data_IF_355006031608
#
_entry.id   IF_355006031608
#
_cell.length_a   1.000
_cell.length_b   1.000
_cell.length_c   1.000
_cell.angle_alpha   90.00
_cell.angle_beta   90.00
_cell.angle_gamma   90.00
#
_symmetry.space_group_name_H-M   'P 1'
#
loop_
_entity.id
_entity.type
_entity.pdbx_description
1 polymer ?
#
# COMPACT_ATOMS: atom_id res chain seq x y z
N UNK A 1 -24.38 -19.59 -17.87
CA UNK A 1 -22.96 -19.35 -17.24
C UNK A 1 -22.62 -17.72 -17.15
N UNK A 2 -23.08 -16.97 -16.08
CA UNK A 2 -22.74 -15.75 -15.63
C UNK A 2 -20.96 -15.39 -15.99
N UNK A 3 -20.93 -14.48 -16.88
CA UNK A 3 -19.59 -14.27 -17.86
C UNK A 3 -19.03 -13.54 -16.83
N UNK A 4 -17.80 -13.80 -16.20
CA UNK A 4 -16.60 -13.73 -15.29
C UNK A 4 -16.46 -12.20 -15.60
N UNK A 5 -16.74 -10.84 -14.33
CA UNK A 5 -16.44 -9.40 -15.34
C UNK A 5 -15.03 -9.34 -14.62
N UNK A 6 -14.79 -8.97 -16.40
CA UNK A 6 -13.08 -8.22 -16.36
C UNK A 6 -12.85 -6.88 -15.45
N UNK A 7 -11.72 -7.00 -14.31
CA UNK A 7 -11.67 -5.78 -14.26
C UNK A 7 -9.99 -5.68 -14.07
N UNK A 8 -9.66 -4.07 -14.40
CA UNK A 8 -7.91 -4.16 -14.56
C UNK A 8 -7.70 -3.58 -13.16
N UNK A 9 -6.49 -4.45 -12.39
CA UNK A 9 -5.47 -3.90 -11.43
C UNK A 9 -4.56 -2.62 -11.96
N UNK A 10 -4.89 -1.78 -11.06
CA UNK A 10 -3.91 -0.40 -11.81
C UNK A 10 -2.66 -0.56 -10.61
N UNK A 11 -2.24 -2.07 -10.58
CA UNK A 11 -0.73 -2.00 -10.00
C UNK A 11 0.07 -3.14 -10.49
N UNK A 12 1.25 -2.45 -10.18
CA UNK A 12 2.31 -3.60 -11.10
C UNK A 12 2.87 -4.62 -10.05
N UNK A 13 2.60 -4.73 -8.82
CA UNK A 13 3.01 -5.56 -7.69
C UNK A 13 2.09 -7.21 -7.48
N UNK A 14 2.74 -7.88 -8.10
CA UNK A 14 2.34 -9.07 -8.30
C UNK A 14 1.81 -9.73 -7.20
N UNK A 15 2.63 -9.26 -5.70
CA UNK A 15 2.15 -10.08 -4.51
C UNK A 15 0.57 -9.34 -4.33
N UNK A 16 0.23 -7.89 -4.96
CA UNK A 16 -1.33 -7.68 -4.29
C UNK A 16 -2.13 -8.28 -5.77
N UNK A 17 -1.79 -8.62 -6.18
CA UNK A 17 -2.46 -9.66 -7.13
C UNK A 17 -2.99 -10.76 -6.67
N UNK A 18 -2.35 -11.33 -6.28
CA UNK A 18 -2.30 -12.66 -6.00
C UNK A 18 -3.13 -12.20 -4.37
N UNK A 19 -3.32 -11.71 -3.51
CA UNK A 19 -4.52 -11.19 -2.53
C UNK A 19 -5.58 -10.84 -2.35
N UNK A 20 -5.54 -9.77 -3.71
CA UNK A 20 -6.74 -8.90 -4.25
C UNK A 20 -7.73 -10.41 -5.29
N UNK A 21 -6.57 -10.74 -6.09
CA UNK A 21 -7.54 -11.97 -6.67
C UNK A 21 -8.31 -12.87 -6.18
N UNK A 22 -7.67 -13.34 -5.26
CA UNK A 22 -8.34 -14.41 -4.35
C UNK A 22 -10.08 -14.22 -3.69
N UNK A 23 -9.35 -12.44 -3.16
CA UNK A 23 -11.33 -11.87 -2.26
C UNK A 23 -11.60 -11.61 -3.25
N UNK A 24 -11.79 -11.67 -4.55
CA UNK A 24 -13.21 -10.81 -5.41
C UNK A 24 -13.23 -11.95 -6.12
N UNK A 25 -12.98 -13.26 -6.30
CA UNK A 25 -13.04 -14.32 -6.90
C UNK A 25 -15.03 -14.67 -6.59
N UNK A 26 -15.08 -14.80 -5.40
CA UNK A 26 -16.31 -14.96 -4.44
C UNK A 26 -17.46 -14.24 -4.93
N UNK A 27 -17.14 -12.55 -6.09
CA UNK A 27 -17.77 -11.76 -6.31
C UNK A 27 -18.12 -11.78 -7.57
N UNK A 28 -17.30 -12.77 -8.31
CA UNK A 28 -17.29 -13.12 -9.77
C UNK A 28 -16.46 -11.94 -10.85
N UNK A 29 -15.44 -11.16 -10.25
CA UNK A 29 -14.66 -10.34 -10.18
C UNK A 29 -13.54 -11.42 -10.65
N UNK A 30 -13.06 -10.89 -12.17
CA UNK A 30 -11.86 -11.95 -12.91
C UNK A 30 -10.69 -10.24 -12.87
N UNK A 31 -9.62 -10.32 -11.71
CA UNK A 31 -8.75 -9.20 -11.77
C UNK A 31 -7.80 -9.69 -13.01
N UNK A 32 -7.14 -8.38 -14.10
CA UNK A 32 -6.41 -8.45 -14.66
C UNK A 32 -5.69 -7.17 -14.61
N UNK A 33 -3.92 -7.87 -14.46
CA UNK A 33 -3.40 -6.78 -14.15
C UNK A 33 -2.87 -5.98 -15.27
N UNK A 34 -2.77 -4.62 -15.55
CA UNK A 34 -2.15 -3.77 -16.04
C UNK A 34 -1.26 -3.74 -17.25
N UNK A 35 -0.44 -4.41 -16.81
CA UNK A 35 0.42 -5.03 -17.77
C UNK A 35 0.48 -5.73 -18.87
N UNK A 36 -1.10 -5.99 -19.05
CA UNK A 36 -1.41 -6.81 -20.33
C UNK A 36 -1.78 -6.03 -21.12
N UNK A 37 -2.39 -5.17 -20.18
CA UNK A 37 -2.78 -3.68 -21.57
C UNK A 37 -2.06 -2.72 -21.75
N UNK A 38 -0.67 -2.96 -21.68
CA UNK A 38 0.34 -2.23 -21.51
C UNK A 38 0.10 -0.63 -20.98
N UNK A 39 -0.53 -0.70 -19.98
CA UNK A 39 -0.65 0.89 -19.57
C UNK A 39 0.26 1.00 -18.76
N UNK A 40 0.64 2.59 -19.39
CA UNK A 40 1.81 2.81 -18.12
C UNK A 40 1.11 3.27 -16.92
N UNK A 41 2.42 3.58 -15.69
CA UNK A 41 1.91 4.09 -14.30
C UNK A 41 1.12 5.28 -14.26
N UNK A 42 0.68 5.73 -13.42
CA UNK A 42 -0.33 6.60 -13.50
C UNK A 42 0.29 8.06 -12.65
N UNK A 43 0.35 9.35 -12.77
CA UNK A 43 1.05 10.14 -11.89
C UNK A 43 0.30 10.08 -11.08
N UNK A 44 0.82 9.95 -9.92
CA UNK A 44 0.58 10.08 -8.08
C UNK A 44 0.96 11.22 -7.63
N UNK A 45 0.54 12.17 -8.14
CA UNK A 45 0.33 13.47 -7.80
C UNK A 45 -0.23 14.56 -6.84
N UNK A 46 -1.36 13.33 -6.32
CA UNK A 46 -2.20 14.02 -4.91
C UNK A 46 -1.68 13.64 -3.60
N UNK A 47 -2.23 14.14 -2.37
CA UNK A 47 -1.28 14.11 -1.19
C UNK A 47 -1.65 13.63 -0.56
N UNK A 48 -3.14 12.95 -0.67
CA UNK A 48 -3.43 11.76 -0.12
C UNK A 48 -3.42 9.97 -0.94
N UNK A 49 -3.94 9.13 -0.52
CA UNK A 49 -4.02 7.55 -0.56
C UNK A 49 -5.38 7.38 -1.42
N UNK A 50 -6.04 8.10 -0.76
CA UNK A 50 -7.93 8.33 -1.42
C UNK A 50 -7.59 8.99 -3.00
N UNK A 51 -7.00 9.63 -3.12
CA UNK A 51 -6.66 11.24 -4.54
C UNK A 51 -5.85 10.15 -5.36
N UNK A 52 -4.64 8.96 -4.64
CA UNK A 52 -3.58 8.88 -5.72
C UNK A 52 -4.39 7.08 -5.85
N UNK A 53 -5.13 6.48 -5.03
CA UNK A 53 -5.97 5.50 -5.58
C UNK A 53 -6.83 5.74 -6.63
N UNK A 54 -7.74 6.85 -6.34
CA UNK A 54 -8.81 7.06 -7.90
C UNK A 54 -8.00 7.48 -9.05
N UNK A 55 -6.77 8.25 -8.74
CA UNK A 55 -6.01 8.71 -10.12
C UNK A 55 -5.88 7.55 -10.64
N UNK A 56 -5.34 6.13 -9.97
CA UNK A 56 -4.21 4.85 -10.41
C UNK A 56 -5.79 4.51 -11.33
N UNK A 57 -7.15 4.04 -10.34
CA UNK A 57 -7.88 3.51 -11.05
C UNK A 57 -8.61 3.95 -12.28
N UNK A 58 -8.85 5.29 -11.92
CA UNK A 58 -9.48 6.10 -13.34
C UNK A 58 -8.49 6.11 -14.78
N UNK A 59 -7.30 6.17 -14.02
CA UNK A 59 -6.47 5.90 -14.93
C UNK A 59 -6.31 4.81 -16.32
N UNK A 60 -6.45 3.34 -14.91
CA UNK A 60 -6.46 2.30 -15.91
C UNK A 60 -7.89 1.85 -16.39
N UNK A 61 -9.03 2.51 -15.79
CA UNK A 61 -10.00 2.11 -16.75
C UNK A 61 -10.67 3.08 -18.04
N UNK A 62 -9.82 4.38 -17.56
CA UNK A 62 -9.69 5.02 -18.89
C UNK A 62 -8.99 4.78 -20.49
N UNK A 63 -8.16 3.41 -19.94
CA UNK A 63 -6.72 2.95 -20.83
C UNK A 63 -7.38 1.77 -21.25
N UNK A 64 -8.29 1.04 -20.69
CA UNK A 64 -8.33 -0.01 -20.78
C UNK A 64 -10.30 0.04 -21.21
N UNK A 65 -10.90 0.59 -20.77
CA UNK A 65 -12.58 0.78 -21.11
C UNK A 65 -13.11 -0.43 -20.76
N UNK A 66 -12.17 -0.88 -19.22
CA UNK A 66 -12.94 -1.59 -17.96
C UNK A 66 -13.20 -1.22 -16.65
N UNK A 67 -13.92 -2.04 -15.88
CA UNK A 67 -13.66 -1.67 -14.52
C UNK A 67 -12.46 -1.53 -14.13
N UNK A 68 -12.02 -1.01 -13.02
CA UNK A 68 -10.78 -0.80 -12.45
C UNK A 68 -10.31 -0.80 -11.01
N UNK A 69 -9.72 -1.76 -10.50
CA UNK A 69 -9.41 -1.51 -8.70
C UNK A 69 -8.00 -1.04 -8.75
N UNK A 70 -7.83 -0.16 -7.77
CA UNK A 70 -6.32 0.44 -7.66
C UNK A 70 -6.33 0.03 -5.91
N UNK A 71 -5.12 0.06 -5.62
CA UNK A 71 -4.60 -0.03 -4.09
C UNK A 71 -3.38 0.80 -4.05
N UNK A 72 -3.75 2.13 -3.27
CA UNK A 72 -2.48 2.84 -2.79
C UNK A 72 -2.58 2.56 -1.38
N UNK A 73 -1.26 2.27 -0.60
CA UNK A 73 -0.97 2.15 0.28
C UNK A 73 0.37 2.46 1.47
N UNK A 74 0.47 2.46 2.33
CA UNK A 74 1.59 3.31 3.02
C UNK A 74 1.39 3.26 4.67
N UNK A 75 2.59 3.32 5.31
CA UNK A 75 2.99 3.56 6.65
C UNK A 75 2.84 5.50 6.84
N UNK A 76 1.84 5.29 8.22
CA UNK A 76 2.22 6.98 8.84
C UNK A 76 2.48 6.83 10.21
N UNK A 77 3.83 7.83 10.67
CA UNK A 77 3.77 7.74 11.92
C UNK A 77 3.73 9.33 12.49
N UNK A 78 2.42 9.66 13.41
CA UNK A 78 2.21 10.69 13.69
C UNK A 78 3.20 12.04 14.26
N UNK A 79 4.40 11.50 15.05
CA UNK A 79 5.54 11.69 15.27
C UNK A 79 6.50 12.52 14.34
N UNK A 80 6.24 11.87 13.33
CA UNK A 80 6.73 12.73 12.14
C UNK A 80 6.02 13.57 11.46
N UNK A 81 4.84 13.70 12.03
CA UNK A 81 3.72 14.39 11.01
C UNK A 81 3.18 14.31 9.82
N UNK A 82 3.01 12.36 10.01
CA UNK A 82 2.26 11.28 9.25
C UNK A 82 3.15 10.95 7.83
N UNK A 83 4.23 11.27 7.98
CA UNK A 83 5.67 10.61 7.61
C UNK A 83 5.84 8.98 7.44
N UNK A 84 6.36 8.52 6.58
CA UNK A 84 6.43 8.42 5.36
C UNK A 84 5.27 9.05 4.55
N UNK A 85 3.97 8.34 4.92
CA UNK A 85 2.46 8.74 4.08
C UNK A 85 2.65 8.36 2.60
N UNK A 86 1.92 8.55 1.56
CA UNK A 86 2.08 8.43 0.25
C UNK A 86 3.37 8.51 -0.34
N UNK A 87 4.86 8.63 0.40
CA UNK A 87 5.75 7.86 0.42
C UNK A 87 6.59 7.22 0.81
N UNK A 88 5.76 6.35 1.32
CA UNK A 88 5.97 4.94 1.75
C UNK A 88 7.46 4.59 1.14
N UNK A 89 6.96 4.34 -0.24
CA UNK A 89 7.65 3.24 -1.22
C UNK A 89 8.89 4.21 -1.73
N UNK A 90 9.13 5.36 -1.98
CA UNK A 90 10.25 6.05 -2.23
C UNK A 90 10.88 6.86 -0.73
N UNK A 91 10.56 6.34 0.53
CA UNK A 91 10.82 7.63 1.68
C UNK A 91 12.42 8.04 1.42
N UNK A 92 13.00 6.84 1.34
CA UNK A 92 14.53 7.46 1.17
C UNK A 92 15.19 8.39 0.57
N UNK A 93 14.17 8.86 -0.50
CA UNK A 93 14.28 9.78 -1.68
C UNK A 93 13.91 11.10 -1.60
N UNK A 94 13.55 11.51 0.17
CA UNK A 94 12.53 12.63 0.42
C UNK A 94 13.08 13.65 0.96
N UNK A 95 13.24 14.70 0.66
CA UNK A 95 14.06 15.85 0.87
C UNK A 95 14.40 16.13 2.36
N UNK A 96 13.37 15.51 3.38
CA UNK A 96 13.53 15.65 4.84
C UNK A 96 14.28 14.89 5.16
N UNK A 97 15.28 14.03 4.68
CA UNK A 97 16.09 13.86 4.65
C UNK A 97 17.24 13.48 3.76
N UNK A 98 18.88 13.76 3.60
CA UNK A 98 19.60 13.03 2.97
C UNK A 98 19.30 11.50 2.80
N UNK A 99 19.53 10.82 1.31
CA UNK A 99 19.52 9.94 1.14
C UNK A 99 19.83 9.06 1.83
N UNK A 100 19.43 7.65 2.88
CA UNK A 100 21.02 7.12 3.25
C UNK A 100 21.04 5.54 2.70
N UNK A 101 22.32 5.67 2.32
CA UNK A 101 22.31 3.86 2.32
C UNK A 101 22.99 3.07 3.32
N UNK A 102 22.84 2.31 4.05
CA UNK A 102 23.81 1.54 4.82
C UNK A 102 24.05 2.74 6.25
N UNK A 103 23.05 3.50 6.55
CA UNK A 103 22.85 4.55 7.75
C UNK A 103 23.65 5.80 7.49
N UNK A 104 24.46 5.76 6.33
CA UNK A 104 25.18 6.73 5.84
C UNK A 104 24.51 7.81 5.05
N UNK A 105 24.34 9.14 4.62
CA UNK A 105 23.62 10.25 3.77
C UNK A 105 24.75 9.86 2.21
N UNK A 106 23.66 9.53 1.50
CA UNK A 106 24.49 9.28 0.29
C UNK A 106 24.27 10.42 -1.11
N UNK A 107 25.46 10.83 -1.62
CA UNK A 107 25.22 12.16 -2.57
C UNK A 107 23.85 12.19 -3.63
N UNK A 108 23.07 12.75 -3.94
CA UNK A 108 21.72 12.89 -4.71
C UNK A 108 22.18 12.89 -6.02
N UNK A 109 23.06 12.89 -6.56
CA UNK A 109 23.52 13.10 -8.04
C UNK A 109 23.43 11.81 -8.54
N UNK A 110 23.78 10.60 -7.75
CA UNK A 110 24.04 9.19 -8.47
C UNK A 110 22.92 8.31 -8.23
N UNK A 111 21.51 9.06 -7.76
CA UNK A 111 20.15 8.17 -7.59
C UNK A 111 19.58 8.08 -8.10
N UNK A 112 19.32 9.23 -9.03
CA UNK A 112 18.18 9.53 -10.06
C UNK A 112 17.38 8.40 -10.61
N UNK A 113 17.90 7.65 -11.09
CA UNK A 113 17.40 6.09 -11.97
C UNK A 113 17.06 5.22 -11.22
N UNK A 114 17.29 5.06 -10.03
CA UNK A 114 17.28 3.70 -8.83
C UNK A 114 15.91 3.49 -7.81
N UNK A 115 14.65 3.45 -8.12
CA UNK A 115 13.81 3.07 -6.62
C UNK A 115 14.63 2.81 -5.25
N UNK A 116 14.25 3.25 -4.26
CA UNK A 116 15.08 2.57 -3.21
C UNK A 116 14.82 1.25 -2.95
N UNK A 117 15.19 0.66 -1.71
CA UNK A 117 14.86 -1.02 -1.56
C UNK A 117 14.47 -0.47 -0.54
N UNK A 118 13.15 -1.21 -0.04
CA UNK A 118 12.55 -1.47 1.38
C UNK A 118 13.53 -1.31 2.74
N UNK A 119 14.81 -1.77 2.50
CA UNK A 119 15.96 -1.52 3.43
C UNK A 119 16.40 -0.11 3.67
N UNK A 120 16.35 0.87 2.27
CA UNK A 120 16.52 1.90 2.55
C UNK A 120 15.80 2.95 3.34
N UNK A 121 14.20 2.88 2.87
CA UNK A 121 13.19 3.25 3.00
C UNK A 121 12.83 2.77 4.69
N UNK A 122 13.32 1.67 5.33
CA UNK A 122 13.42 1.31 6.88
C UNK A 122 14.40 2.16 7.43
N UNK A 123 15.55 2.18 6.75
CA UNK A 123 16.88 3.26 7.61
C UNK A 123 16.76 4.25 7.81
N UNK A 124 16.07 4.96 6.52
CA UNK A 124 15.62 6.51 7.09
C UNK A 124 14.48 6.20 8.53
N UNK A 125 13.00 5.76 8.00
CA UNK A 125 12.38 6.07 9.02
C UNK A 125 12.93 6.13 10.65
N UNK A 126 14.21 4.53 10.91
CA UNK A 126 14.53 4.33 12.11
C UNK A 126 15.70 5.35 12.57
N UNK A 127 16.21 6.32 11.56
CA UNK A 127 17.18 7.17 11.91
C UNK A 127 16.82 8.80 12.30
N UNK A 128 15.33 8.99 11.75
CA UNK A 128 14.41 9.96 12.17
C UNK A 128 13.58 9.52 13.44
N UNK A 129 13.44 8.58 13.42
CA UNK A 129 12.93 7.57 15.11
C UNK A 129 13.93 7.55 15.76
N UNK A 130 15.36 7.88 15.92
CA UNK A 130 15.92 8.01 16.81
C UNK A 130 15.91 8.62 18.20
N UNK A 131 15.73 9.66 17.85
CA UNK A 131 15.19 10.32 19.50
C UNK A 131 13.70 10.21 19.69
N UNK A 132 12.83 8.94 19.13
CA UNK A 132 11.82 8.99 19.74
C UNK A 132 11.22 7.59 20.64
N UNK A 133 10.68 7.66 21.44
CA UNK A 133 10.61 6.57 22.20
C UNK A 133 9.32 6.12 23.39
N UNK A 134 8.88 4.88 23.25
CA UNK A 134 7.14 4.11 23.40
C UNK A 134 6.50 4.77 22.41
N UNK A 135 5.41 5.23 23.17
CA UNK A 135 4.11 5.58 22.38
C UNK A 135 4.38 7.07 21.36
N UNK A 136 5.54 7.68 21.15
CA UNK A 136 6.06 8.31 20.42
C UNK A 136 6.60 7.76 18.87
N UNK A 137 6.64 6.50 19.17
CA UNK A 137 7.12 5.48 17.85
C UNK A 137 5.77 4.66 17.44
N UNK A 138 4.66 5.23 17.92
CA UNK A 138 3.04 4.34 17.53
C UNK A 138 2.88 4.77 16.14
N UNK A 139 2.77 3.65 15.44
CA UNK A 139 2.55 3.45 13.38
C UNK A 139 1.11 3.36 13.38
N UNK A 140 0.67 3.71 12.17
CA UNK A 140 -0.19 2.96 11.66
C UNK A 140 -0.19 2.62 10.04
N UNK A 141 -0.12 1.24 9.18
CA UNK A 141 -0.44 1.02 8.09
C UNK A 141 -2.05 1.41 7.58
N UNK A 142 -1.93 2.12 6.60
CA UNK A 142 -3.22 3.03 5.65
C UNK A 142 -2.82 1.70 4.40
N UNK A 143 -4.06 1.66 3.95
CA UNK A 143 -4.57 1.10 2.61
C UNK A 143 -5.66 1.39 2.23
N UNK A 144 -5.88 1.71 0.98
CA UNK A 144 -7.46 2.55 0.63
C UNK A 144 -6.93 1.51 -1.10
N UNK A 145 -8.11 0.96 -1.16
CA UNK A 145 -8.73 0.20 -2.38
C UNK A 145 -9.77 1.59 -3.22
N UNK A 146 -9.90 1.86 -4.16
CA UNK A 146 -10.77 2.29 -5.25
C UNK A 146 -11.06 1.58 -6.30
N UNK A 147 -12.35 1.08 -5.88
CA UNK A 147 -12.93 0.30 -7.25
C UNK A 147 -14.45 1.22 -7.95
N UNK A 148 -14.18 1.39 -9.22
CA UNK A 148 -14.99 1.47 -10.21
C UNK A 148 -15.17 1.36 -11.07
N UNK A 149 -16.49 1.16 -11.99
CA UNK A 149 -17.09 0.58 -12.69
C UNK A 149 -16.30 0.95 -14.56
N UNK A 150 -16.23 2.42 -14.32
CA UNK A 150 -15.85 3.37 -16.16
C UNK A 150 -15.00 4.50 -15.45
N UNK A 151 -14.39 4.98 -15.81
CA UNK A 151 -13.33 6.29 -15.80
C UNK A 151 -14.21 7.09 -15.14
N UNK A 152 -15.38 7.89 -15.50
CA UNK A 152 -15.81 8.84 -14.71
C UNK A 152 -17.33 8.07 -14.16
N UNK A 153 -17.23 7.10 -13.08
CA UNK A 153 -17.84 6.30 -12.15
C UNK A 153 -18.13 7.73 -11.11
N UNK A 154 -19.33 8.56 -11.34
CA UNK A 154 -19.71 9.27 -10.02
C UNK A 154 -19.82 8.31 -8.31
N UNK A 155 -19.74 7.14 -8.72
CA UNK A 155 -19.97 6.66 -7.12
C UNK A 155 -19.43 5.43 -6.87
N UNK A 156 -17.77 5.94 -7.19
CA UNK A 156 -16.69 4.81 -6.73
C UNK A 156 -16.56 4.31 -5.82
N UNK A 157 -16.93 2.95 -5.32
CA UNK A 157 -16.36 2.40 -3.62
C UNK A 157 -14.88 2.61 -3.44
N UNK A 158 -15.28 3.60 -2.48
CA UNK A 158 -13.96 3.33 -1.55
C UNK A 158 -13.87 2.52 -0.15
N UNK A 159 -12.72 1.00 -0.50
CA UNK A 159 -12.52 0.37 1.11
C UNK A 159 -11.03 0.86 2.20
N UNK A 160 -11.48 1.26 2.79
CA UNK A 160 -10.38 1.92 3.57
C UNK A 160 -9.49 0.78 4.48
N UNK A 161 -8.70 0.54 5.26
CA UNK A 161 -7.91 -0.55 5.68
C UNK A 161 -6.94 0.23 6.77
N UNK A 162 -6.95 0.22 8.01
CA UNK A 162 -5.98 0.48 9.13
C UNK A 162 -5.01 -0.56 9.90
N UNK A 163 -4.24 -0.87 10.06
CA UNK A 163 -3.51 -1.41 11.04
C UNK A 163 -2.84 -1.03 12.00
N UNK A 164 -3.11 -0.94 13.07
CA UNK A 164 -2.31 0.11 14.32
C UNK A 164 -0.40 -0.78 14.95
N UNK A 165 0.38 -0.15 15.24
CA UNK A 165 1.21 -0.69 16.00
C UNK A 165 2.29 0.44 15.99
N UNK A 166 3.40 0.00 16.27
CA UNK A 166 4.63 0.79 16.53
C UNK A 166 5.72 0.46 15.95
N UNK A 167 6.84 0.92 15.30
CA UNK A 167 7.94 1.40 14.91
C UNK A 167 9.18 0.66 16.38
N UNK A 168 9.65 -0.39 15.64
CA UNK A 168 10.69 -0.76 16.72
C UNK A 168 12.00 0.02 16.86
N UNK A 169 12.92 -0.42 17.53
CA UNK A 169 14.19 0.47 17.65
C UNK A 169 15.36 0.06 16.66
N UNK A 170 15.18 -1.08 15.78
CA UNK A 170 16.59 -1.57 15.35
C UNK A 170 15.03 -2.75 14.43
N UNK A 171 15.88 -3.74 13.39
CA UNK A 171 15.22 -4.12 12.74
C UNK A 171 14.78 -5.67 13.30
N UNK A 172 14.02 -6.07 13.57
CA UNK A 172 13.83 -7.65 14.73
C UNK A 172 13.47 -8.75 13.75
N UNK A 173 13.03 -8.58 12.14
CA UNK A 173 13.31 -9.98 11.49
C UNK A 173 13.25 -10.12 10.13
N UNK A 174 13.84 -11.01 9.64
CA UNK A 174 13.71 -11.54 8.24
C UNK A 174 12.44 -11.32 7.40
N UNK A 175 12.62 -10.85 6.49
CA UNK A 175 11.82 -11.36 5.03
C UNK A 175 10.15 -9.86 5.48
N UNK A 176 8.91 -10.55 4.53
CA UNK A 176 8.12 -9.47 4.42
C UNK A 176 8.28 -8.53 3.60
N UNK A 177 7.64 -7.50 3.68
CA UNK A 177 7.23 -6.37 2.45
C UNK A 177 7.37 -4.75 3.14
N UNK A 178 8.14 -4.12 2.64
CA UNK A 178 7.74 -2.55 2.94
C UNK A 178 8.84 -2.62 4.74
N UNK A 179 7.61 -2.06 5.68
CA UNK A 179 8.24 -1.62 7.17
C UNK A 179 7.97 -2.86 7.79
N UNK A 180 7.82 -4.21 6.89
CA UNK A 180 7.27 -5.26 8.06
C UNK A 180 8.11 -6.01 9.24
N UNK A 181 9.54 -5.45 8.83
CA UNK A 181 10.34 -5.97 9.76
C UNK A 181 10.38 -5.05 11.17
N UNK A 182 10.37 -3.89 10.56
CA UNK A 182 9.95 -2.70 11.84
C UNK A 182 9.28 -2.13 12.40
N UNK A 183 8.08 -3.11 11.99
CA UNK A 183 6.38 -3.01 12.18
C UNK A 183 5.85 -3.78 13.56
N UNK A 184 6.03 -3.67 14.53
CA UNK A 184 5.49 -4.21 15.82
C UNK A 184 4.13 -4.48 15.84
N UNK A 185 3.44 -5.30 16.02
CA UNK A 185 1.70 -5.37 16.37
C UNK A 185 1.52 -5.82 17.79
N UNK A 186 1.11 -5.00 18.43
CA UNK A 186 0.58 -5.31 20.15
C UNK A 186 -0.23 -6.52 20.45
N UNK A 187 -1.15 -5.81 18.99
CA UNK A 187 -2.20 -7.21 19.80
C UNK A 187 -2.14 -8.79 19.12
N UNK A 188 -0.59 -9.02 18.50
CA UNK A 188 0.08 -10.16 18.27
C UNK A 188 1.00 -10.65 18.64
N UNK A 189 2.14 -9.53 19.30
CA UNK A 189 3.24 -9.54 20.15
C UNK A 189 4.55 -9.77 19.36
N UNK A 190 4.40 -9.38 17.89
CA UNK A 190 5.56 -9.95 17.24
C UNK A 190 5.23 -8.90 16.07
N UNK A 191 6.59 -8.68 15.34
CA UNK A 191 6.69 -7.90 14.01
C UNK A 191 5.90 -8.30 12.59
N UNK A 192 5.69 -7.77 11.41
CA UNK A 192 4.78 -7.62 10.47
C UNK A 192 4.82 -8.47 9.90
N UNK A 193 6.31 -8.31 9.49
CA UNK A 193 7.73 -10.13 9.20
C UNK A 193 7.52 -11.35 10.03
N UNK A 194 7.66 -11.48 10.68
CA UNK A 194 7.37 -12.33 11.51
C UNK A 194 5.98 -13.21 11.84
N UNK A 195 4.92 -12.46 11.51
CA UNK A 195 3.97 -13.36 11.01
C UNK A 195 3.70 -14.08 9.79
N UNK A 196 2.88 -15.25 9.97
CA UNK A 196 2.79 -16.00 8.51
C UNK A 196 1.39 -15.57 7.52
N UNK A 197 1.29 -15.73 6.52
CA UNK A 197 0.62 -15.06 5.27
C UNK A 197 -0.83 -15.16 5.76
N UNK A 198 -1.38 -16.04 6.38
CA UNK A 198 -2.62 -16.13 6.64
C UNK A 198 -3.17 -15.05 8.13
N UNK A 199 -2.30 -15.52 8.96
CA UNK A 199 -2.60 -14.69 10.01
C UNK A 199 -2.43 -12.72 9.63
N UNK A 200 -1.16 -12.70 8.96
CA UNK A 200 -1.26 -11.41 8.77
C UNK A 200 -2.45 -10.80 7.63
N UNK A 201 -3.23 -11.66 6.76
CA UNK A 201 -4.13 -11.38 5.95
C UNK A 201 -5.62 -10.81 6.98
N UNK A 202 -5.09 -11.30 7.32
CA UNK A 202 -6.55 -11.26 8.97
C UNK A 202 -6.23 -10.18 9.59
N UNK A 203 -5.65 -9.54 10.29
CA UNK A 203 -5.20 -7.68 10.87
C UNK A 203 -4.42 -7.39 9.98
N UNK A 204 -4.03 -7.48 9.18
CA UNK A 204 -3.63 -6.33 7.99
C UNK A 204 -4.48 -5.37 7.88
N UNK A 205 -3.83 -3.92 7.35
CA UNK A 205 -4.54 -2.81 6.55
C UNK A 205 -4.94 -3.37 5.22
N UNK A 206 -4.35 -4.08 4.71
CA UNK A 206 -5.07 -4.68 3.36
C UNK A 206 -6.12 -5.59 3.43
N UNK A 207 -5.99 -6.82 4.47
CA UNK A 207 -7.10 -7.81 4.36
C UNK A 207 -7.91 -6.97 5.43
N UNK A 208 -8.04 -6.05 5.70
CA UNK A 208 -9.72 -5.10 6.34
C UNK A 208 -10.01 -4.23 5.26
N UNK A 209 -9.41 -3.47 4.69
CA UNK A 209 -9.62 -3.06 3.32
C UNK A 209 -10.23 -3.81 2.18
N UNK A 210 -9.98 -5.24 1.81
CA UNK A 210 -10.56 -6.19 0.96
C UNK A 210 -11.88 -6.49 2.10
N UNK A 211 -11.64 -6.77 2.95
CA UNK A 211 -12.97 -7.43 3.85
C UNK A 211 -14.20 -5.89 3.40
N UNK A 212 -13.84 -4.54 4.06
CA UNK A 212 -14.20 -3.41 3.26
C UNK A 212 -15.09 -3.19 2.10
N UNK A 213 -14.34 -3.79 0.94
CA UNK A 213 -14.93 -3.71 -0.26
C UNK A 213 -15.57 -4.55 -0.60
N UNK A 214 -15.28 -5.69 -0.22
CA UNK A 214 -16.29 -6.80 -0.32
C UNK A 214 -17.83 -6.93 0.27
N UNK A 215 -17.71 -6.19 0.86
CA UNK A 215 -19.20 -5.57 2.31
C UNK A 215 -19.91 -4.31 1.17
N UNK A 216 -19.35 -3.39 0.50
CA UNK A 216 -19.53 -2.46 -0.10
C UNK A 216 -20.30 -3.10 -1.98
N UNK A 217 -19.51 -4.22 -2.32
CA UNK A 217 -19.50 -4.85 -3.43
C UNK A 217 -20.89 -5.71 -3.08
N UNK A 218 -20.99 -6.46 -2.12
CA UNK A 218 -22.16 -7.38 -2.09
C UNK A 218 -23.84 -6.45 -1.61
N UNK A 219 -23.57 -5.09 -1.08
CA UNK A 219 -24.50 -3.76 -1.10
C UNK A 219 -24.52 -2.91 -2.01
N UNK A 220 -23.82 -3.06 -2.98
CA UNK A 220 -24.05 -2.44 -4.57
C UNK A 220 -24.76 -3.28 -5.69
N UNK A 221 -24.95 -4.73 -5.37
CA UNK A 221 -25.45 -5.74 -5.99
C UNK A 221 -26.80 -6.14 -5.28
N UNK A 222 -27.22 -5.47 -4.45
CA UNK A 222 -28.80 -5.42 -3.84
C UNK A 222 -29.63 -5.10 -4.35
#
# INVERSE_FOLDING_TARGET
MSDRLSCVLASGNHGKLVELAGALEPHNIHLVPQSEFQVTEADESAVTFIENALIKARHASLATGLPALADDSGLTVPALGGAPGIYSARYALTERGALYKNGAPVDSERLSDQKPSDSDNMTKLLFELKNYSGEQRAARFVCVLAYLEHADDPEPIIATGYWSGRITESIESEGGFGYDPIFYCPQTGMTAAAMGKHRKSTVSHRGVAIRNLQQQLLQRSS
#
